data_IF_487851862819
#
_entry.id   IF_487851862819
#
_cell.length_a   1.000
_cell.length_b   1.000
_cell.length_c   1.000
_cell.angle_alpha   90.00
_cell.angle_beta   90.00
_cell.angle_gamma   90.00
#
_symmetry.space_group_name_H-M   'P 1'
#
loop_
_entity.id
_entity.type
_entity.pdbx_description
1 polymer ?
#
# COMPACT_ATOMS: atom_id res chain seq x y z
N UNK A 1 -4.77 -8.54 8.63
CA UNK A 1 -4.29 -10.36 8.73
C UNK A 1 -5.05 -11.10 7.72
N UNK A 2 -6.28 -11.24 7.67
CA UNK A 2 -6.91 -12.48 6.92
C UNK A 2 -6.62 -11.78 5.40
N UNK A 3 -7.15 -10.53 4.99
CA UNK A 3 -6.21 -10.18 3.58
C UNK A 3 -4.91 -10.68 3.25
N UNK A 4 -4.19 -10.07 4.04
CA UNK A 4 -2.81 -10.48 3.80
C UNK A 4 -1.71 -11.84 3.86
N UNK A 5 -2.78 -12.49 4.53
CA UNK A 5 -2.45 -13.82 3.84
C UNK A 5 -3.22 -14.79 2.76
N UNK A 6 -4.85 -14.15 2.90
CA UNK A 6 -5.51 -14.97 1.91
C UNK A 6 -5.52 -14.36 0.53
N UNK A 7 -5.60 -12.97 0.60
CA UNK A 7 -5.54 -12.28 -1.16
C UNK A 7 -4.04 -11.77 -1.68
N UNK A 8 -3.46 -11.43 -0.32
CA UNK A 8 -2.09 -10.83 -0.96
C UNK A 8 -0.79 -11.81 -0.81
N UNK A 9 -0.56 -12.22 0.14
CA UNK A 9 0.52 -13.27 0.11
C UNK A 9 0.53 -14.74 -1.10
N UNK A 10 -0.55 -15.16 -1.78
CA UNK A 10 -0.68 -15.89 -2.60
C UNK A 10 -0.41 -15.32 -4.16
N UNK A 11 -0.92 -14.19 -4.42
CA UNK A 11 -0.69 -13.63 -5.45
C UNK A 11 0.85 -12.84 -5.11
N UNK A 12 1.59 -12.76 -4.49
CA UNK A 12 3.03 -12.01 -4.53
C UNK A 12 3.77 -12.85 -4.78
N UNK A 13 3.77 -14.27 -4.55
CA UNK A 13 4.22 -15.62 -4.17
C UNK A 13 4.24 -15.97 -5.47
N UNK A 14 3.29 -15.94 -6.48
CA UNK A 14 2.61 -16.33 -7.55
C UNK A 14 3.60 -15.16 -8.71
N UNK A 15 2.98 -13.72 -8.51
CA UNK A 15 4.09 -12.52 -9.65
C UNK A 15 5.54 -13.13 -8.91
N UNK A 16 6.08 -13.20 -7.78
CA UNK A 16 7.32 -13.83 -7.88
C UNK A 16 8.25 -14.79 -8.20
N UNK A 17 7.31 -15.97 -8.52
CA UNK A 17 7.33 -17.12 -9.00
C UNK A 17 7.50 -16.72 -11.08
N UNK A 18 6.92 -16.27 -11.23
CA UNK A 18 6.65 -15.87 -12.24
C UNK A 18 7.71 -15.17 -13.07
N UNK A 19 8.44 -14.01 -11.86
CA UNK A 19 9.20 -13.04 -12.82
C UNK A 19 10.75 -13.42 -12.51
N UNK A 20 10.91 -15.56 -11.50
CA UNK A 20 12.07 -15.78 -11.40
C UNK A 20 12.03 -16.39 -12.85
N UNK A 21 10.44 -17.16 -13.28
CA UNK A 21 10.64 -18.25 -14.50
C UNK A 21 11.04 -17.63 -15.31
N UNK A 22 10.39 -15.82 -15.85
CA UNK A 22 11.31 -15.12 -17.08
C UNK A 22 12.36 -14.82 -17.42
N UNK A 23 13.24 -14.96 -16.40
CA UNK A 23 14.39 -14.98 -16.27
C UNK A 23 15.18 -14.14 -15.43
N UNK A 24 14.23 -13.55 -14.45
CA UNK A 24 14.69 -12.73 -13.38
C UNK A 24 15.84 -13.14 -12.49
N UNK A 25 15.93 -12.63 -11.43
CA UNK A 25 16.97 -13.22 -10.48
C UNK A 25 16.07 -14.00 -9.37
N UNK A 26 16.96 -15.54 -8.29
CA UNK A 26 15.75 -15.89 -7.03
C UNK A 26 15.50 -14.92 -6.54
N UNK A 27 15.95 -13.68 -6.43
CA UNK A 27 15.60 -12.62 -5.24
C UNK A 27 13.90 -12.15 -5.71
N UNK A 28 13.73 -12.50 -6.99
CA UNK A 28 12.22 -12.17 -7.55
C UNK A 28 11.28 -12.55 -6.20
N UNK A 29 11.10 -13.50 -5.58
CA UNK A 29 10.10 -14.24 -4.64
C UNK A 29 10.42 -13.74 -3.34
N UNK A 30 11.79 -13.50 -2.52
CA UNK A 30 11.98 -12.88 -1.44
C UNK A 30 11.30 -11.26 -1.35
N UNK A 31 11.50 -10.66 -2.74
CA UNK A 31 11.62 -9.49 -3.10
C UNK A 31 9.90 -8.97 -3.06
N UNK A 32 8.78 -9.54 -3.80
CA UNK A 32 8.02 -9.88 -3.78
C UNK A 32 7.40 -10.00 -2.35
N UNK A 33 7.46 -11.06 -1.69
CA UNK A 33 6.79 -10.46 -0.54
C UNK A 33 7.15 -9.51 0.62
N UNK A 34 8.66 -9.08 0.12
CA UNK A 34 9.10 -7.68 1.53
C UNK A 34 8.14 -6.37 1.00
N UNK A 35 8.07 -6.18 -0.61
CA UNK A 35 7.36 -5.18 -0.59
C UNK A 35 5.61 -4.98 -0.73
N UNK A 36 5.12 -6.40 -0.68
CA UNK A 36 3.95 -6.58 -0.42
C UNK A 36 3.92 -6.15 1.29
N UNK A 37 4.50 -6.49 2.05
CA UNK A 37 4.36 -6.82 3.63
C UNK A 37 4.85 -5.07 4.16
N UNK A 38 5.72 -4.34 3.13
CA UNK A 38 6.21 -3.30 3.78
C UNK A 38 5.21 -2.41 3.52
N UNK A 39 4.37 -2.46 2.14
CA UNK A 39 3.25 -1.48 1.68
C UNK A 39 2.43 -1.56 2.53
N UNK A 40 1.69 -2.87 3.30
CA UNK A 40 1.00 -3.05 4.50
C UNK A 40 1.21 -2.61 5.69
N UNK A 41 2.67 -2.42 6.28
CA UNK A 41 3.26 -1.82 7.09
C UNK A 41 3.14 -0.07 7.13
N UNK A 42 2.82 0.59 6.59
CA UNK A 42 2.92 1.76 6.28
C UNK A 42 1.32 2.37 6.82
N UNK A 43 0.35 1.99 7.11
CA UNK A 43 -0.82 1.73 7.88
C UNK A 43 -0.13 2.39 9.26
N UNK A 44 0.64 1.95 9.64
CA UNK A 44 1.19 1.49 11.01
C UNK A 44 1.99 3.52 11.22
N UNK A 45 2.09 3.98 10.35
CA UNK A 45 2.35 5.61 10.02
C UNK A 45 1.62 6.24 10.33
N UNK A 46 0.35 6.05 9.40
CA UNK A 46 -0.75 6.86 10.04
C UNK A 46 -1.67 6.41 11.91
N UNK A 47 -1.64 5.33 12.02
CA UNK A 47 -1.64 5.09 13.33
C UNK A 47 -0.80 5.89 14.24
N UNK A 48 0.22 5.49 13.90
CA UNK A 48 1.53 6.63 15.06
C UNK A 48 1.05 7.95 14.76
N UNK A 49 0.87 8.73 14.03
CA UNK A 49 0.30 10.04 14.11
C UNK A 49 -1.12 9.99 14.80
N UNK A 50 -2.02 9.12 14.39
CA UNK A 50 -3.33 9.21 15.65
C UNK A 50 -2.81 9.17 17.28
N UNK A 51 -1.85 8.12 17.31
CA UNK A 51 -1.35 7.65 18.41
C UNK A 51 -0.59 9.03 19.12
N UNK A 52 0.32 10.03 18.36
CA UNK A 52 0.99 11.01 18.77
C UNK A 52 -0.15 11.97 19.04
N UNK A 53 -1.39 12.74 18.34
CA UNK A 53 -1.77 13.37 18.56
C UNK A 53 -2.98 13.42 19.45
N UNK A 54 -3.41 12.40 19.77
CA UNK A 54 -4.86 11.93 20.55
C UNK A 54 -4.27 11.55 22.07
N UNK A 55 -3.34 11.55 21.85
CA UNK A 55 -2.52 10.40 23.34
C UNK A 55 -3.32 9.73 23.78
N UNK A 56 -3.94 8.88 23.42
CA UNK A 56 -4.36 8.02 23.59
C UNK A 56 -3.84 6.24 23.99
N UNK A 57 -3.98 5.29 24.59
CA UNK A 57 -3.23 4.13 24.32
C UNK A 57 -3.42 3.37 23.03
N UNK A 58 -2.89 2.26 22.56
CA UNK A 58 -3.22 1.53 21.56
C UNK A 58 -3.58 0.62 21.79
N UNK A 59 -4.49 0.30 20.74
CA UNK A 59 -5.38 -0.56 21.06
C UNK A 59 -5.48 -1.32 19.87
N UNK A 60 -5.01 -2.37 19.32
CA UNK A 60 -4.89 -3.80 18.26
C UNK A 60 -6.24 -3.49 17.53
N UNK A 61 -7.21 -3.92 18.28
CA UNK A 61 -8.62 -3.98 17.24
C UNK A 61 -8.68 -2.38 17.01
N UNK A 62 -8.33 -1.39 17.30
CA UNK A 62 -8.55 -0.11 16.48
C UNK A 62 -7.29 -0.06 15.38
N UNK A 63 -6.40 -0.44 15.35
CA UNK A 63 -5.36 -0.67 14.10
C UNK A 63 -6.23 -1.05 12.98
N UNK A 64 -6.45 -2.38 13.70
CA UNK A 64 -7.18 -3.48 12.43
C UNK A 64 -8.15 -2.90 12.16
N UNK A 65 -8.87 -2.16 12.49
CA UNK A 65 -10.43 -1.23 11.84
C UNK A 65 -10.24 -0.42 11.07
N UNK A 66 -8.90 0.73 11.14
CA UNK A 66 -8.67 1.67 10.64
C UNK A 66 -9.18 2.51 10.68
N UNK A 67 -10.25 2.63 12.22
CA UNK A 67 -11.13 3.64 13.13
C UNK A 67 -10.30 4.81 13.33
N UNK A 68 -9.05 5.44 13.05
CA UNK A 68 -7.86 6.03 13.23
C UNK A 68 -8.21 7.15 11.82
N UNK A 69 -8.37 6.22 10.42
CA UNK A 69 -8.58 7.47 9.53
C UNK A 69 -9.63 8.32 9.61
N UNK A 70 -10.68 7.66 10.30
CA UNK A 70 -11.97 8.79 10.74
C UNK A 70 -11.73 9.57 11.21
N UNK A 71 -11.15 9.20 12.37
CA UNK A 71 -10.74 10.31 13.52
C UNK A 71 -9.83 11.52 13.19
N UNK A 72 -8.88 10.84 12.09
CA UNK A 72 -7.92 12.03 11.83
C UNK A 72 -8.50 12.51 10.97
N UNK A 73 -9.50 12.29 10.45
CA UNK A 73 -9.88 12.84 8.70
C UNK A 73 -8.54 13.01 7.82
N UNK A 74 -7.47 11.90 7.61
CA UNK A 74 -6.27 12.35 6.63
C UNK A 74 -5.99 10.87 6.70
N UNK A 75 -5.61 10.69 5.77
CA UNK A 75 -4.75 9.26 4.94
C UNK A 75 -3.19 9.63 4.59
N UNK A 76 -1.98 9.01 4.94
CA UNK A 76 -1.15 9.18 4.09
C UNK A 76 -0.52 8.28 3.73
N UNK A 77 -0.73 7.20 4.18
CA UNK A 77 -0.10 5.57 3.66
C UNK A 77 0.77 6.20 2.28
N UNK A 78 2.25 6.75 2.71
CA UNK A 78 3.03 7.18 1.47
C UNK A 78 3.42 5.90 0.64
N UNK A 79 3.59 4.76 0.57
CA UNK A 79 3.88 3.49 0.15
C UNK A 79 2.91 2.93 -0.62
N UNK A 80 1.81 3.10 -0.40
CA UNK A 80 0.71 3.04 -1.47
C UNK A 80 0.02 4.45 -2.55
N UNK A 81 1.72 4.80 -3.36
CA UNK A 81 1.77 5.53 -4.08
C UNK A 81 2.18 4.87 -5.37
N UNK A 82 1.73 5.27 -6.32
CA UNK A 82 2.33 5.00 -7.82
C UNK A 82 3.46 5.59 -8.46
N UNK A 83 3.63 6.82 -7.70
CA UNK A 83 4.78 7.52 -7.80
C UNK A 83 5.76 6.18 -7.53
N UNK A 84 5.67 5.90 -6.13
CA UNK A 84 6.64 4.74 -5.53
C UNK A 84 6.95 3.25 -6.64
N UNK A 85 5.66 2.97 -7.14
CA UNK A 85 5.99 2.35 -8.09
C UNK A 85 6.98 2.79 -9.35
N UNK A 86 6.46 3.99 -9.64
CA UNK A 86 7.60 4.18 -10.77
C UNK A 86 9.38 4.19 -10.53
N UNK A 87 9.22 4.77 -9.16
CA UNK A 87 10.83 4.94 -8.16
C UNK A 87 11.34 3.14 -8.00
N UNK A 88 10.28 2.13 -7.73
CA UNK A 88 10.86 0.63 -7.39
C UNK A 88 11.52 0.09 -8.87
N UNK A 89 10.62 0.62 -9.90
CA UNK A 89 10.92 0.03 -11.04
C UNK A 89 12.20 0.66 -11.68
N UNK A 90 12.19 2.10 -12.06
CA UNK A 90 13.33 2.52 -12.09
C UNK A 90 14.91 2.16 -11.84
N UNK A 91 14.58 2.52 -9.97
CA UNK A 91 15.93 2.40 -8.94
C UNK A 91 16.25 1.26 -9.36
N UNK A 92 15.42 0.48 -9.36
CA UNK A 92 15.66 -1.36 -9.27
C UNK A 92 16.91 -1.77 -10.26
N UNK A 93 16.11 -1.58 -11.48
CA UNK A 93 16.30 -2.00 -12.63
C UNK A 93 17.65 -1.19 -13.26
N UNK A 94 17.58 0.07 -12.82
CA UNK A 94 18.93 1.17 -12.76
C UNK A 94 20.26 0.05 -12.51
N UNK A 95 19.68 0.22 -10.78
CA UNK A 95 21.28 -0.27 -9.95
C UNK A 95 21.23 -1.74 -9.63
N UNK A 96 20.14 -2.55 -9.92
CA UNK A 96 20.92 -4.06 -10.29
C UNK A 96 20.36 -4.81 -11.66
N UNK A 97 20.33 -3.61 -12.82
CA UNK A 97 20.61 -4.20 -14.32
C UNK A 97 19.98 -5.32 -14.34
N UNK A 98 18.80 -5.49 -13.66
CA UNK A 98 17.86 -6.90 -13.46
C UNK A 98 16.46 -6.31 -14.11
N UNK A 99 16.05 -5.99 -15.02
CA UNK A 99 14.93 -5.03 -15.62
C UNK A 99 13.69 -6.15 -15.13
N UNK A 100 13.80 -7.45 -15.30
CA UNK A 100 13.10 -8.54 -14.61
C UNK A 100 12.50 -8.46 -13.57
N UNK A 101 13.74 -8.51 -12.57
CA UNK A 101 13.26 -8.06 -11.37
C UNK A 101 12.54 -7.09 -11.19
N UNK A 102 12.88 -5.77 -11.57
CA UNK A 102 12.48 -4.51 -11.26
C UNK A 102 11.04 -4.41 -11.77
N UNK A 103 10.68 -4.82 -13.04
CA UNK A 103 9.18 -4.98 -13.16
C UNK A 103 8.49 -5.87 -12.44
N UNK A 104 8.73 -7.38 -12.40
CA UNK A 104 8.02 -8.16 -11.12
C UNK A 104 7.78 -7.17 -9.85
N UNK A 105 9.08 -6.66 -9.26
CA UNK A 105 8.93 -5.78 -7.77
C UNK A 105 7.45 -4.64 -8.12
N UNK A 106 7.46 -4.22 -9.04
CA UNK A 106 6.75 -3.10 -9.60
C UNK A 106 5.14 -3.58 -9.81
N UNK A 107 5.18 -5.17 -10.50
CA UNK A 107 3.65 -5.36 -10.96
C UNK A 107 3.21 -6.01 -9.25
N UNK A 108 3.94 -6.85 -8.54
CA UNK A 108 3.48 -6.83 -7.23
C UNK A 108 3.15 -5.48 -6.44
N UNK A 109 3.86 -4.47 -6.30
CA UNK A 109 3.32 -3.49 -5.76
C UNK A 109 2.37 -2.81 -6.55
N UNK A 110 2.30 -2.26 -7.85
CA UNK A 110 0.70 -2.36 -8.88
C UNK A 110 -0.76 -2.61 -7.98
N UNK A 111 -0.56 -4.14 -7.89
CA UNK A 111 -1.48 -5.54 -7.87
C UNK A 111 -1.93 -5.14 -6.43
N UNK A 112 -1.08 -4.95 -5.15
CA UNK A 112 -1.67 -4.28 -4.18
C UNK A 112 -2.39 -3.36 -3.44
N UNK A 113 -1.90 -2.03 -4.72
CA UNK A 113 -2.36 -1.00 -5.06
C UNK A 113 -3.72 -1.08 -5.77
N UNK A 114 -4.06 -1.89 -6.47
CA UNK A 114 -5.45 -2.50 -7.55
C UNK A 114 -6.19 -3.08 -6.39
N UNK A 115 -5.49 -4.41 -5.99
CA UNK A 115 -6.85 -4.86 -4.47
C UNK A 115 -7.04 -3.85 -3.35
N UNK A 116 -6.15 -2.75 -3.13
CA UNK A 116 -6.54 -1.90 -1.99
C UNK A 116 -7.68 -0.85 -2.87
N UNK A 117 -7.70 -0.17 -3.96
CA UNK A 117 -8.13 0.18 -4.53
C UNK A 117 -9.80 0.01 -5.09
N UNK A 118 -9.91 -1.65 -5.29
CA UNK A 118 -11.10 -2.20 -5.02
C UNK A 118 -12.00 -2.57 -3.87
N UNK A 119 -10.85 -3.15 -2.74
CA UNK A 119 -11.41 -2.99 -1.54
C UNK A 119 -11.88 -2.01 -0.61
N UNK A 120 -11.25 -0.97 -1.24
CA UNK A 120 -11.75 0.47 -0.02
C UNK A 120 -12.06 1.39 -1.20
N UNK A 121 -12.52 1.36 -2.22
CA UNK A 121 -13.12 2.37 -3.40
C UNK A 121 -12.19 3.39 -3.22
N UNK A 122 -10.59 3.67 -3.16
CA UNK A 122 -9.62 4.12 -3.14
C UNK A 122 -9.85 5.01 -4.85
N UNK A 123 -9.95 6.34 -5.15
CA UNK A 123 -10.21 7.05 -6.41
C UNK A 123 -8.38 6.74 -6.83
N UNK A 124 -8.98 6.61 -8.25
CA UNK A 124 -7.08 6.27 -8.73
C UNK A 124 -6.57 7.44 -8.36
N UNK A 125 -6.55 8.72 -8.36
CA UNK A 125 -6.05 10.01 -8.07
C UNK A 125 -5.49 9.93 -6.35
N UNK A 126 -6.18 9.33 -5.66
CA UNK A 126 -6.03 9.07 -4.50
C UNK A 126 -4.65 8.01 -4.05
N UNK A 127 -4.07 7.42 -5.10
CA UNK A 127 -2.94 6.45 -4.89
C UNK A 127 -1.96 7.59 -5.75
N UNK A 128 -1.85 8.71 -5.99
CA UNK A 128 -0.76 9.91 -6.24
C UNK A 128 -0.62 11.15 -5.33
N UNK A 129 0.77 10.66 -4.62
CA UNK A 129 1.53 11.07 -3.56
C UNK A 129 1.05 12.40 -3.42
N UNK A 130 1.72 12.29 -4.58
CA UNK A 130 1.52 14.20 -5.27
C UNK A 130 0.12 14.87 -5.35
N UNK A 131 -0.37 14.25 -5.43
CA UNK A 131 -2.00 14.74 -5.63
C UNK A 131 -2.84 15.15 -3.88
N UNK A 132 -2.69 13.66 -3.32
CA UNK A 132 -2.49 13.66 -1.96
C UNK A 132 -1.75 15.07 -1.17
N UNK A 133 -1.02 15.30 -1.43
CA UNK A 133 -0.16 16.14 -0.90
C UNK A 133 -0.58 17.31 -1.06
N UNK A 134 -0.96 17.97 -2.61
CA UNK A 134 -1.86 18.95 -2.76
C UNK A 134 -3.33 19.19 -2.17
N UNK A 135 -3.80 18.31 -1.90
CA UNK A 135 -4.98 17.83 -1.23
C UNK A 135 -4.81 18.01 0.60
N UNK A 136 -3.87 18.09 0.84
CA UNK A 136 -3.40 17.88 2.46
C UNK A 136 -3.86 16.50 3.02
N UNK A 137 -3.41 15.81 2.24
CA UNK A 137 -3.92 14.01 2.67
C UNK A 137 -5.21 14.04 3.13
N UNK A 138 -6.36 14.85 3.20
CA UNK A 138 -8.06 14.68 2.96
C UNK A 138 -8.38 13.64 2.65
N UNK A 139 -9.15 12.74 3.59
CA UNK A 139 -9.61 11.48 3.09
C UNK A 139 -10.82 11.74 2.34
N UNK A 140 -11.34 12.84 2.26
CA UNK A 140 -12.56 13.13 1.30
C UNK A 140 -11.49 12.85 -0.67
N UNK A 141 -10.45 13.71 -0.27
CA UNK A 141 -9.45 13.39 -1.90
C UNK A 141 -9.40 11.63 -1.87
N UNK A 142 -9.57 11.29 -1.06
CA UNK A 142 -8.83 9.56 -1.23
C UNK A 142 -9.86 8.46 -1.59
N UNK A 143 -10.69 8.70 -1.12
CA UNK A 143 -12.09 7.33 -1.45
C UNK A 143 -13.13 8.20 -1.83
N UNK A 144 -13.56 7.26 -2.88
CA UNK A 144 -14.91 7.44 -3.85
C UNK A 144 -16.34 7.94 -2.95
N UNK A 145 -16.31 6.79 -1.82
CA UNK A 145 -18.01 7.26 -1.12
C UNK A 145 -17.40 7.58 0.39
N UNK A 146 -18.54 8.61 0.75
CA UNK A 146 -19.15 8.37 1.64
C UNK A 146 -19.58 7.30 1.96
N UNK A 147 -19.32 6.63 3.24
CA UNK A 147 -19.75 5.32 3.61
C UNK A 147 -21.17 5.65 4.08
N UNK A 148 -22.38 5.60 3.41
CA UNK A 148 -23.50 6.14 3.82
C UNK A 148 -23.97 5.16 4.75
N UNK A 149 -23.98 5.16 5.82
CA UNK A 149 -24.61 4.20 7.07
C UNK A 149 -23.57 3.79 8.45
N UNK A 150 -22.67 4.97 8.60
CA UNK A 150 -22.23 4.87 10.25
C UNK A 150 -22.51 6.29 11.15
N UNK A 151 -23.12 5.95 12.49
CA UNK A 151 -23.81 7.29 13.25
C UNK A 151 -22.56 8.33 13.88
N UNK A 152 -22.61 9.31 13.90
CA UNK A 152 -21.63 10.37 14.81
C UNK A 152 -21.50 9.80 16.11
#
# INVERSE_FOLDING_TARGET
>A
MKRLILEHLPISVLIGILGWLAGGSWLCVPLALTVEWCINADHLFDFAYYWLRHRKNPDWSFIRSGGYFYINGKIFVPLHSCELTFFLVMGLGFFTQNWILAFTTGVVHTTHLLQDMRAYQVRFLGSSLIFRALRAFEKRGFCASRISGEPL
#
